data_IF_965480941033
#
_entry.id   IF_965480941033
#
_cell.length_a   1.000
_cell.length_b   1.000
_cell.length_c   1.000
_cell.angle_alpha   90.00
_cell.angle_beta   90.00
_cell.angle_gamma   90.00
#
_symmetry.space_group_name_H-M   'P 1'
#
loop_
_entity.id
_entity.type
_entity.pdbx_description
1 polymer ?
#
# COMPACT_ATOMS: atom_id res chain seq x y z
N UNK A 1 -32.50 11.82 -27.05
CA UNK A 1 -32.69 10.33 -26.71
C UNK A 1 -30.68 9.96 -26.13
N UNK A 2 -30.07 10.37 -25.04
CA UNK A 2 -28.27 9.63 -25.41
C UNK A 2 -28.67 8.46 -24.89
N UNK A 3 -28.08 7.81 -25.62
CA UNK A 3 -27.70 5.98 -25.58
C UNK A 3 -26.78 6.30 -24.14
N UNK A 4 -26.73 6.19 -22.87
CA UNK A 4 -25.89 5.75 -22.22
C UNK A 4 -25.57 4.11 -22.36
N UNK A 5 -23.81 4.24 -23.00
CA UNK A 5 -23.14 3.35 -23.18
C UNK A 5 -22.82 2.70 -22.02
N UNK A 6 -23.36 1.81 -21.65
CA UNK A 6 -23.35 0.76 -20.24
C UNK A 6 -22.38 -0.40 -20.82
N UNK A 7 -20.89 -0.05 -20.11
CA UNK A 7 -19.77 -0.89 -20.50
C UNK A 7 -20.27 -2.38 -20.02
N UNK A 8 -19.51 -3.55 -20.49
CA UNK A 8 -19.54 -4.34 -19.65
C UNK A 8 -18.98 -4.26 -18.15
N UNK A 9 -19.42 -4.75 -16.89
CA UNK A 9 -19.09 -4.99 -15.67
C UNK A 9 -18.27 -6.28 -15.15
N UNK A 10 -16.99 -6.43 -15.06
CA UNK A 10 -16.42 -7.51 -14.17
C UNK A 10 -16.21 -7.26 -12.82
N UNK A 11 -16.84 -8.03 -11.84
CA UNK A 11 -16.99 -7.69 -10.33
C UNK A 11 -15.87 -8.78 -9.96
N UNK A 12 -14.62 -8.00 -8.76
CA UNK A 12 -13.57 -9.17 -8.11
C UNK A 12 -14.40 -8.61 -6.83
N UNK A 13 -14.44 -9.89 -6.42
CA UNK A 13 -14.68 -10.02 -4.93
C UNK A 13 -13.09 -10.71 -4.26
N UNK A 14 -12.91 -10.28 -2.86
CA UNK A 14 -11.53 -10.17 -2.34
C UNK A 14 -10.52 -11.04 -2.61
N UNK A 15 -11.20 -11.93 -2.77
CA UNK A 15 -10.35 -13.40 -3.13
C UNK A 15 -9.52 -13.36 -4.98
N UNK A 16 -10.53 -12.49 -5.85
CA UNK A 16 -10.08 -11.86 -6.96
C UNK A 16 -8.87 -11.05 -7.22
N UNK A 17 -9.59 -10.18 -5.89
CA UNK A 17 -8.95 -8.98 -5.66
C UNK A 17 -7.34 -9.21 -5.18
N UNK A 18 -7.57 -10.00 -4.08
CA UNK A 18 -6.17 -10.40 -3.32
C UNK A 18 -4.79 -11.48 -4.55
N UNK A 19 -5.59 -12.04 -5.77
CA UNK A 19 -4.85 -12.45 -6.77
C UNK A 19 -4.23 -10.81 -8.02
N UNK A 20 -5.26 -10.08 -8.10
CA UNK A 20 -4.89 -8.96 -8.70
C UNK A 20 -3.84 -8.46 -7.89
N UNK A 21 -3.98 -8.30 -6.89
CA UNK A 21 -2.85 -7.61 -6.17
C UNK A 21 -1.24 -8.28 -6.11
N UNK A 22 -1.39 -10.05 -5.73
CA UNK A 22 -0.40 -10.67 -5.70
C UNK A 22 0.62 -10.34 -7.06
N UNK A 23 -0.15 -10.08 -8.66
CA UNK A 23 0.24 -10.15 -9.29
C UNK A 23 1.31 -9.04 -9.71
N UNK A 24 0.53 -7.68 -9.60
CA UNK A 24 0.85 -6.45 -9.42
C UNK A 24 2.26 -5.91 -8.65
N UNK A 25 1.59 -6.69 -7.43
CA UNK A 25 3.65 -6.66 -6.89
C UNK A 25 4.33 -7.25 -7.30
N UNK A 26 4.19 -8.52 -7.90
CA UNK A 26 5.59 -9.32 -7.92
C UNK A 26 5.98 -8.55 -9.53
N UNK A 27 4.96 -7.93 -9.98
CA UNK A 27 5.30 -7.15 -10.94
C UNK A 27 6.25 -6.49 -10.85
N UNK A 28 6.12 -5.16 -10.34
CA UNK A 28 6.27 -4.06 -9.38
C UNK A 28 8.30 -4.47 -9.01
N UNK A 29 7.66 -5.24 -8.13
CA UNK A 29 8.81 -5.47 -7.67
C UNK A 29 9.44 -7.02 -6.96
N UNK A 30 10.36 -7.21 -8.54
CA UNK A 30 10.06 -8.65 -8.49
C UNK A 30 11.02 -9.50 -6.78
N UNK A 31 11.84 -8.42 -6.92
CA UNK A 31 12.88 -9.21 -5.72
C UNK A 31 12.58 -9.32 -4.44
N UNK A 32 10.86 -8.20 -3.97
CA UNK A 32 10.55 -8.50 -2.97
C UNK A 32 9.23 -9.40 -2.51
N UNK A 33 9.66 -10.13 -1.77
CA UNK A 33 8.24 -11.59 -1.07
C UNK A 33 6.97 -10.61 -0.13
N UNK A 34 6.04 -10.40 -0.81
CA UNK A 34 4.39 -9.65 -0.15
C UNK A 34 3.78 -11.18 0.51
N UNK A 35 3.11 -11.16 1.50
CA UNK A 35 2.41 -11.98 2.00
C UNK A 35 1.12 -10.90 1.81
N UNK A 36 0.06 -11.27 1.25
CA UNK A 36 -1.19 -10.48 1.07
C UNK A 36 -2.22 -11.91 1.44
N UNK A 37 -3.04 -11.67 2.51
CA UNK A 37 -3.51 -12.42 3.57
C UNK A 37 -5.06 -11.38 3.53
N UNK A 38 -6.47 -12.56 2.74
CA UNK A 38 -7.57 -11.78 3.51
C UNK A 38 -8.02 -11.57 5.06
N UNK A 39 -8.35 -10.43 5.57
CA UNK A 39 -8.83 -10.53 7.00
C UNK A 39 -9.96 -11.80 6.71
N UNK A 40 -10.71 -11.90 8.30
CA UNK A 40 -11.85 -13.16 8.49
C UNK A 40 -12.55 -12.68 10.14
N UNK A 41 -13.79 -12.83 9.98
CA UNK A 41 -14.45 -12.58 10.98
C UNK A 41 -15.34 -10.88 10.19
N UNK A 42 -15.01 -9.78 11.01
CA UNK A 42 -15.84 -8.92 11.71
C UNK A 42 -15.04 -8.07 10.43
N UNK A 43 -13.60 -8.33 10.17
CA UNK A 43 -12.88 -7.51 8.82
C UNK A 43 -12.81 -8.45 7.86
N UNK A 44 -14.17 -8.96 7.59
CA UNK A 44 -14.22 -9.93 6.46
C UNK A 44 -14.36 -8.33 5.06
N UNK A 45 -13.68 -8.41 3.78
CA UNK A 45 -13.65 -7.47 3.31
C UNK A 45 -12.37 -6.48 2.96
N UNK A 46 -11.39 -6.79 4.08
CA UNK A 46 -9.74 -6.05 4.16
C UNK A 46 -9.06 -7.25 3.71
N UNK A 47 -7.88 -6.25 3.29
CA UNK A 47 -7.22 -7.27 2.71
C UNK A 47 -5.86 -6.73 3.56
N UNK A 48 -4.75 -7.81 4.07
CA UNK A 48 -3.58 -7.01 4.82
C UNK A 48 -2.65 -7.15 3.90
N UNK A 49 -1.12 -6.54 3.49
CA UNK A 49 -0.39 -6.54 3.12
C UNK A 49 1.16 -6.35 4.04
N UNK A 50 1.83 -7.55 3.59
CA UNK A 50 3.16 -7.56 4.82
C UNK A 50 4.41 -7.95 3.80
N UNK A 51 5.37 -7.13 4.18
CA UNK A 51 7.03 -7.60 3.47
C UNK A 51 7.74 -7.07 4.85
N UNK A 52 9.19 -7.82 3.77
CA UNK A 52 10.46 -7.08 4.57
C UNK A 52 11.13 -6.41 3.75
N UNK A 53 11.89 -4.85 4.12
CA UNK A 53 12.69 -4.58 3.57
C UNK A 53 11.92 -3.62 2.25
N UNK A 54 12.41 -3.80 1.16
CA UNK A 54 12.04 -3.66 -0.39
C UNK A 54 11.23 -2.23 -0.58
N UNK A 55 10.20 -2.05 -1.21
CA UNK A 55 9.74 -0.84 -1.37
C UNK A 55 8.94 -0.30 -0.07
N UNK A 56 8.66 1.09 -0.24
CA UNK A 56 7.86 2.03 1.22
C UNK A 56 6.56 2.09 0.89
N UNK A 57 6.22 2.18 2.43
CA UNK A 57 4.71 1.66 2.68
C UNK A 57 4.02 2.55 1.68
N UNK A 58 4.18 3.61 1.13
CA UNK A 58 4.04 4.62 0.53
C UNK A 58 3.57 4.24 -1.02
N UNK A 59 4.43 3.84 -1.64
CA UNK A 59 4.80 3.40 -2.45
C UNK A 59 4.04 2.26 -2.79
N UNK A 60 4.16 1.03 -1.73
CA UNK A 60 3.19 -0.31 -2.22
C UNK A 60 1.61 -0.05 -1.95
N UNK A 61 0.99 1.25 -1.09
CA UNK A 61 -0.65 1.56 -0.61
C UNK A 61 -0.70 2.23 -2.44
N UNK A 62 0.16 3.95 -2.63
CA UNK A 62 -0.35 3.88 -3.37
C UNK A 62 -0.40 3.11 -5.08
N UNK A 63 0.13 1.87 -4.86
CA UNK A 63 0.32 1.13 -6.04
C UNK A 63 -1.14 -0.01 -5.87
N UNK A 64 -1.38 -0.26 -4.68
CA UNK A 64 -2.41 -0.71 -4.05
C UNK A 64 -4.15 -0.47 -4.28
N UNK A 65 -3.81 0.87 -3.98
CA UNK A 65 -4.98 1.65 -3.72
C UNK A 65 -6.10 1.72 -3.96
N UNK A 66 -5.91 1.73 -5.60
CA UNK A 66 -6.76 1.28 -6.78
C UNK A 66 -8.17 0.28 -6.63
N UNK A 67 -7.58 -1.03 -5.79
CA UNK A 67 -8.03 -2.03 -6.16
C UNK A 67 -8.87 -2.09 -4.78
N UNK A 68 -9.22 -0.85 -3.98
CA UNK A 68 -10.30 -0.88 -2.70
C UNK A 68 -11.56 0.06 -3.44
N UNK A 69 -12.63 -0.48 -2.98
CA UNK A 69 -13.75 -0.28 -3.25
C UNK A 69 -14.63 1.37 -2.62
N UNK A 70 -13.96 1.64 -1.60
CA UNK A 70 -14.37 2.99 -0.90
C UNK A 70 -12.42 3.45 0.20
N UNK A 71 -12.59 4.94 -0.10
CA UNK A 71 -11.41 5.21 0.89
C UNK A 71 -12.00 6.17 2.02
N UNK A 72 -11.60 6.66 2.99
CA UNK A 72 -12.11 7.19 4.35
C UNK A 72 -11.99 8.69 3.64
N UNK A 73 -12.72 9.73 3.94
CA UNK A 73 -12.29 10.79 3.53
C UNK A 73 -12.76 11.36 5.42
N UNK A 74 -11.13 12.06 5.68
CA UNK A 74 -11.34 12.93 6.94
C UNK A 74 -11.93 13.95 7.21
N UNK A 75 -12.26 14.50 5.78
CA UNK A 75 -13.02 16.09 5.93
C UNK A 75 -14.54 15.70 5.90
N UNK A 76 -15.09 14.93 5.23
CA UNK A 76 -16.32 13.85 5.48
C UNK A 76 -16.76 13.08 6.14
N UNK A 77 -16.13 13.07 7.10
CA UNK A 77 -16.00 11.96 8.40
C UNK A 77 -16.28 10.71 8.07
N UNK A 78 -16.59 10.21 6.08
CA UNK A 78 -17.25 8.88 5.65
C UNK A 78 -16.64 8.21 4.85
N UNK A 79 -17.12 7.30 4.15
CA UNK A 79 -15.95 6.42 2.57
C UNK A 79 -16.90 6.59 1.90
N UNK A 80 -15.97 7.09 0.83
CA UNK A 80 -16.19 7.41 -0.26
C UNK A 80 -16.07 6.46 -1.32
N UNK A 81 -16.89 6.31 -2.46
CA UNK A 81 -16.36 5.21 -3.15
C UNK A 81 -15.73 5.81 -4.05
N UNK A 82 -14.85 4.56 -4.47
CA UNK A 82 -13.74 4.53 -5.41
C UNK A 82 -14.73 4.67 -6.60
N UNK A 83 -13.81 5.10 -7.82
CA UNK A 83 -14.55 4.98 -9.26
C UNK A 83 -14.18 3.97 -10.01
N UNK A 84 -14.94 3.31 -10.40
CA UNK A 84 -14.42 1.87 -10.94
C UNK A 84 -13.40 2.42 -12.19
N UNK A 85 -12.49 1.67 -12.81
CA UNK A 85 -11.66 1.80 -13.68
C UNK A 85 -12.28 0.91 -14.85
N UNK A 86 -12.03 1.76 -15.82
CA UNK A 86 -12.24 1.17 -17.16
C UNK A 86 -10.91 0.71 -17.78
N UNK A 87 -11.29 -0.78 -18.18
CA UNK A 87 -9.86 -1.67 -18.69
C UNK A 87 -10.40 -1.91 -20.33
N UNK A 88 -9.49 -1.78 -21.30
CA UNK A 88 -9.77 -2.86 -22.76
C UNK A 88 -9.72 -4.26 -22.41
N UNK A 89 -10.45 -4.88 -22.38
CA UNK A 89 -10.51 -6.53 -22.11
C UNK A 89 -10.50 -6.76 -23.71
N UNK A 90 -10.51 -7.55 -24.50
CA UNK A 90 -10.40 -8.15 -25.89
C UNK A 90 -10.91 -7.14 -26.82
N UNK A 91 -10.46 -6.11 -26.58
CA UNK A 91 -10.47 -4.41 -27.27
C UNK A 91 -11.85 -4.23 -26.89
N UNK A 92 -12.99 -4.40 -26.11
CA UNK A 92 -14.28 -3.88 -25.23
C UNK A 92 -13.62 -3.09 -23.80
N UNK A 93 -13.77 -1.90 -24.03
CA UNK A 93 -14.16 -0.81 -22.47
C UNK A 93 -15.15 -1.74 -21.79
N UNK A 94 -14.26 -2.22 -20.53
CA UNK A 94 -15.30 -3.38 -19.16
C UNK A 94 -14.69 -2.15 -18.42
N UNK A 95 -15.68 -2.46 -17.22
CA UNK A 95 -15.71 -1.30 -16.41
C UNK A 95 -15.43 -2.75 -15.21
N UNK A 96 -14.27 -2.29 -13.84
CA UNK A 96 -13.72 -3.16 -13.22
C UNK A 96 -14.35 -3.01 -11.96
N UNK A 97 -15.51 -3.87 -10.99
CA UNK A 97 -15.43 -3.35 -9.41
C UNK A 97 -14.58 -4.19 -8.66
N UNK A 98 -14.50 -3.21 -7.69
CA UNK A 98 -13.40 -4.08 -6.13
C UNK A 98 -14.61 -4.20 -5.35
N UNK A 99 -14.61 -5.35 -4.70
CA UNK A 99 -15.54 -5.34 -3.65
C UNK A 99 -14.44 -5.38 -2.14
N UNK A 100 -13.18 -4.86 -2.54
CA UNK A 100 -12.34 -5.13 -0.97
C UNK A 100 -12.29 -3.75 -0.41
N UNK A 101 -13.04 -3.46 0.58
CA UNK A 101 -13.29 -2.55 1.50
C UNK A 101 -12.36 -1.49 1.59
N UNK A 102 -11.31 -2.34 1.90
CA UNK A 102 -9.88 -1.26 2.30
C UNK A 102 -8.50 -2.28 2.40
N UNK A 103 -7.44 -1.74 2.48
CA UNK A 103 -6.17 -2.39 2.60
C UNK A 103 -5.12 -1.77 3.44
N UNK A 104 -4.83 -2.75 4.37
CA UNK A 104 -3.60 -1.92 5.61
C UNK A 104 -2.14 -3.10 5.01
N UNK A 105 -1.46 -2.10 4.71
CA UNK A 105 0.53 -2.15 4.81
C UNK A 105 0.92 -2.47 6.41
N UNK A 106 1.95 -3.46 6.16
CA UNK A 106 2.66 -3.64 7.16
C UNK A 106 4.27 -3.78 7.04
N UNK A 107 5.26 -3.13 6.89
CA UNK A 107 6.37 -3.35 6.42
C UNK A 107 7.40 -3.60 7.57
N UNK A 108 8.16 -4.84 7.73
CA UNK A 108 9.16 -5.12 8.49
C UNK A 108 10.75 -4.59 8.19
N UNK A 109 11.54 -4.54 8.83
CA UNK A 109 13.23 -4.39 8.59
C UNK A 109 13.79 -5.72 9.33
N UNK A 110 14.72 -6.17 8.40
CA UNK A 110 15.90 -7.68 8.53
C UNK A 110 16.57 -6.52 9.42
N UNK A 111 17.76 -7.57 10.20
CA UNK A 111 18.96 -6.71 10.89
C UNK A 111 19.42 -5.92 10.37
N UNK A 112 19.80 -6.54 9.00
CA UNK A 112 21.43 -5.30 8.15
C UNK A 112 20.30 -4.42 7.99
N UNK A 113 19.09 -4.13 7.42
CA UNK A 113 18.84 -2.84 7.22
C UNK A 113 18.37 -1.79 8.27
N UNK A 114 18.44 -2.50 9.42
CA UNK A 114 18.37 -1.55 10.73
C UNK A 114 20.03 -1.26 11.15
N UNK A 115 20.95 -2.24 10.84
CA UNK A 115 22.61 -1.93 11.30
C UNK A 115 22.58 -1.00 10.16
N UNK A 116 22.39 -0.59 8.75
CA UNK A 116 22.26 -0.13 7.74
C UNK A 116 22.11 1.34 8.48
N UNK A 117 20.86 1.96 8.79
CA UNK A 117 20.24 2.52 8.79
C UNK A 117 21.04 3.46 10.53
N UNK A 118 21.24 2.47 11.14
CA UNK A 118 22.11 2.95 12.51
C UNK A 118 23.19 4.17 12.01
N UNK A 119 24.18 3.46 11.14
CA UNK A 119 25.79 3.81 10.67
C UNK A 119 25.07 5.11 9.62
N UNK A 120 23.64 5.24 9.30
CA UNK A 120 23.85 6.27 8.35
C UNK A 120 22.76 7.86 9.38
N UNK A 121 21.45 7.38 10.20
CA UNK A 121 21.00 7.92 10.78
C UNK A 121 22.12 8.99 12.30
N UNK A 122 22.77 9.23 11.51
CA UNK A 122 23.97 10.09 12.46
C UNK A 122 23.30 11.65 12.93
N UNK A 123 23.91 12.63 13.77
CA UNK A 123 24.09 13.70 14.30
C UNK A 123 24.02 14.53 12.76
N UNK A 124 23.05 15.28 13.06
CA UNK A 124 23.41 16.04 11.46
C UNK A 124 22.70 15.77 10.25
N UNK A 125 22.08 14.76 10.37
CA UNK A 125 21.27 14.15 9.10
C UNK A 125 19.67 14.95 9.07
N UNK A 126 19.10 15.10 8.37
CA UNK A 126 18.17 15.08 7.88
C UNK A 126 17.08 14.77 8.98
N UNK A 127 17.26 13.13 9.25
CA UNK A 127 16.40 12.23 9.78
C UNK A 127 16.24 12.20 11.51
N UNK A 128 17.50 13.23 11.74
CA UNK A 128 18.39 13.07 12.94
C UNK A 128 17.88 14.93 13.29
N UNK A 129 18.02 15.73 12.65
CA UNK A 129 16.97 16.87 12.66
C UNK A 129 15.69 16.37 13.08
N UNK A 130 14.89 16.00 11.94
CA UNK A 130 13.63 15.87 12.44
C UNK A 130 13.40 14.67 14.10
N UNK A 131 14.00 13.82 14.13
CA UNK A 131 13.74 13.30 15.37
C UNK A 131 14.00 14.63 16.80
N UNK A 132 15.04 15.06 16.70
CA UNK A 132 15.28 16.41 17.43
C UNK A 132 13.81 17.61 17.41
N UNK A 133 13.78 17.66 16.31
CA UNK A 133 12.42 18.62 16.50
C UNK A 133 10.96 18.13 16.88
N UNK A 134 10.92 16.52 16.99
CA UNK A 134 9.78 15.65 17.74
C UNK A 134 9.98 15.78 18.93
N UNK A 135 11.06 15.64 19.16
CA UNK A 135 11.58 15.79 21.09
C UNK A 135 10.90 14.53 21.87
N UNK A 136 11.28 13.66 20.82
CA UNK A 136 11.52 12.13 21.37
C UNK A 136 12.56 11.83 22.42
N UNK A 137 12.63 10.92 23.23
CA UNK A 137 13.49 10.91 24.06
C UNK A 137 14.96 10.27 23.64
N UNK A 138 14.73 9.20 22.77
CA UNK A 138 16.01 8.72 22.15
C UNK A 138 15.97 8.64 20.51
N UNK A 139 16.46 9.75 20.34
CA UNK A 139 16.53 10.39 19.01
C UNK A 139 17.30 9.58 18.28
N UNK A 140 18.07 8.73 18.19
CA UNK A 140 19.22 8.03 17.65
C UNK A 140 17.99 6.72 17.34
N UNK A 141 16.98 6.10 17.97
CA UNK A 141 15.97 5.04 17.44
C UNK A 141 14.99 5.96 16.47
N UNK A 142 14.08 7.33 16.98
CA UNK A 142 14.08 7.76 15.84
C UNK A 142 14.20 8.14 14.86
N UNK A 143 15.67 8.68 14.44
CA UNK A 143 16.01 9.29 13.07
C UNK A 143 16.36 7.71 12.39
N UNK A 144 17.15 6.69 13.21
CA UNK A 144 16.98 5.03 12.58
C UNK A 144 15.56 4.83 11.63
N UNK A 145 14.45 4.73 12.19
CA UNK A 145 13.42 4.54 11.90
C UNK A 145 12.58 5.64 10.81
N UNK A 146 12.60 6.88 11.07
CA UNK A 146 12.25 7.67 10.39
C UNK A 146 13.04 7.44 8.83
N UNK A 147 14.75 7.04 8.69
CA UNK A 147 15.43 6.86 7.71
C UNK A 147 14.87 5.16 7.00
N UNK A 148 14.65 4.37 7.79
CA UNK A 148 13.79 3.55 7.35
C UNK A 148 12.70 3.25 6.52
N UNK A 149 12.03 4.00 7.07
CA UNK A 149 10.78 4.61 6.59
C UNK A 149 10.30 5.06 5.17
N UNK A 150 11.40 5.82 4.98
CA UNK A 150 11.64 6.73 3.99
C UNK A 150 12.44 6.14 2.76
N UNK A 151 13.23 5.35 3.11
CA UNK A 151 14.45 4.84 2.20
C UNK A 151 13.19 3.30 1.31
N UNK A 152 13.62 3.48 0.44
CA UNK A 152 13.43 1.89 -0.55
C UNK A 152 14.70 1.26 -0.55
N UNK A 153 14.35 -0.04 0.10
CA UNK A 153 15.07 -0.80 0.47
C UNK A 153 15.27 -2.39 -0.41
N UNK A 154 14.65 -2.01 -1.84
CA UNK A 154 14.50 -2.96 -2.87
C UNK A 154 15.94 -3.07 -3.41
N UNK A 155 16.56 -4.19 -3.41
CA UNK A 155 18.09 -4.90 -3.73
C UNK A 155 17.85 -4.57 -5.26
#
# INVERSE_FOLDING_TARGET
>A
MTNSTTWPVVEYNVKKTAQQIRTTLRTSYPDTSFRVRMSRGTGYGWLDIAWTDGPTEPAVMELTARFQSARFDSTADSYQPMLPELYLIDGVPTEIRYHCRGISTARTYSPDAREWAQRHAQPGTDSWHRAERLGYPDTADLATRILLEETNLTS
#
